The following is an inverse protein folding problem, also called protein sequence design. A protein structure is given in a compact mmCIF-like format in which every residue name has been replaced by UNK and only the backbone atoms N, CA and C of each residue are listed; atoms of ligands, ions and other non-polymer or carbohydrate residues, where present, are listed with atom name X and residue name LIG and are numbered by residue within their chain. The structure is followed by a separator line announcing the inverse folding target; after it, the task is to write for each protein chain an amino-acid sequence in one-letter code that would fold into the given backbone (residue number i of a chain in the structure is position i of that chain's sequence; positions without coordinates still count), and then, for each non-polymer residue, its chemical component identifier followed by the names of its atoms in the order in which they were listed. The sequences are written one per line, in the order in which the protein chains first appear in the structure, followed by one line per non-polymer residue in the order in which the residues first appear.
data_IF_477169004349
#
_entry.id   IF_477169004349
#
_cell.length_a   1.000
_cell.length_b   1.000
_cell.length_c   1.000
_cell.angle_alpha   90.00
_cell.angle_beta   90.00
_cell.angle_gamma   90.00
#
_symmetry.space_group_name_H-M   'P 1'
#
loop_
_entity.id
_entity.type
_entity.pdbx_description
1 polymer ?
#
# COMPACT_ATOMS: atom_id res chain seq x y z
N UNK A 1 34.16 37.07 -16.37
CA UNK A 1 33.26 37.92 -16.14
C UNK A 1 31.95 37.37 -17.03
N UNK A 2 32.60 37.11 -18.26
CA UNK A 2 31.27 36.33 -19.20
C UNK A 2 31.08 34.74 -18.73
N UNK A 3 31.96 34.26 -18.44
CA UNK A 3 32.01 32.32 -17.78
C UNK A 3 30.85 32.39 -16.77
N UNK A 4 31.17 33.79 -15.84
CA UNK A 4 30.82 33.79 -14.63
C UNK A 4 29.13 33.94 -15.46
N UNK A 5 28.96 35.01 -15.79
CA UNK A 5 27.25 35.01 -15.69
C UNK A 5 26.45 34.26 -16.94
N UNK A 6 27.32 33.27 -18.00
CA UNK A 6 26.73 31.67 -18.27
C UNK A 6 26.59 30.86 -17.58
N UNK A 7 27.03 30.62 -16.39
CA UNK A 7 27.11 29.61 -15.34
C UNK A 7 26.09 30.23 -14.72
N UNK A 8 25.91 31.36 -14.00
CA UNK A 8 24.52 31.78 -13.04
C UNK A 8 23.36 31.61 -14.15
N UNK A 9 23.15 32.15 -15.75
CA UNK A 9 22.04 31.97 -16.52
C UNK A 9 21.73 30.09 -16.76
N UNK A 10 22.54 29.31 -16.72
CA UNK A 10 22.53 27.84 -16.64
C UNK A 10 21.97 27.53 -15.53
N UNK A 11 22.40 27.72 -14.18
CA UNK A 11 21.72 28.23 -13.36
C UNK A 11 20.91 27.95 -13.06
N UNK A 12 20.42 29.24 -13.29
CA UNK A 12 19.13 29.80 -13.39
C UNK A 12 17.80 28.89 -14.19
N UNK A 13 17.96 28.53 -15.02
CA UNK A 13 17.98 27.76 -16.38
C UNK A 13 17.20 26.68 -15.64
N UNK A 14 18.22 25.95 -15.45
CA UNK A 14 18.23 24.42 -14.38
C UNK A 14 16.78 24.16 -13.42
N UNK A 15 17.16 25.96 -12.36
CA UNK A 15 16.31 25.94 -11.56
C UNK A 15 14.93 25.92 -11.78
N UNK A 16 14.77 26.35 -12.71
CA UNK A 16 13.06 26.97 -13.38
C UNK A 16 12.63 25.82 -13.79
N UNK A 17 13.75 24.80 -14.61
CA UNK A 17 13.33 23.66 -15.34
C UNK A 17 13.10 22.50 -14.57
N UNK A 18 13.80 22.39 -13.13
CA UNK A 18 13.39 21.51 -12.18
C UNK A 18 12.06 21.97 -11.26
N UNK A 19 11.24 22.44 -11.52
CA UNK A 19 9.85 23.06 -11.10
C UNK A 19 8.88 22.82 -12.53
N UNK A 20 9.52 22.66 -13.51
CA UNK A 20 8.40 22.69 -14.52
C UNK A 20 7.93 21.08 -14.61
N UNK A 21 6.28 21.23 -14.38
CA UNK A 21 5.03 20.21 -14.75
C UNK A 21 5.85 19.29 -15.97
N UNK A 22 6.15 19.85 -17.18
CA UNK A 22 6.47 19.09 -18.09
C UNK A 22 7.91 18.39 -17.88
N UNK A 23 8.59 18.71 -17.15
CA UNK A 23 9.84 17.81 -16.67
C UNK A 23 9.74 16.69 -15.98
N UNK A 24 8.65 16.59 -14.84
CA UNK A 24 7.83 15.85 -14.23
C UNK A 24 7.48 14.86 -15.43
N UNK A 25 6.28 14.85 -16.14
CA UNK A 25 6.04 14.15 -17.22
C UNK A 25 6.68 12.85 -17.74
N UNK A 26 8.13 13.81 -18.53
CA UNK A 26 9.02 13.48 -19.14
C UNK A 26 9.67 12.61 -18.21
N UNK A 27 9.81 12.64 -17.14
CA UNK A 27 10.95 11.69 -16.02
C UNK A 27 9.72 10.50 -15.98
N UNK A 28 8.84 10.70 -15.53
CA UNK A 28 7.71 9.77 -15.25
C UNK A 28 7.75 9.03 -16.54
N UNK A 29 7.02 9.64 -17.94
CA UNK A 29 7.22 8.52 -19.34
C UNK A 29 8.84 7.97 -19.33
N UNK A 30 9.89 8.70 -18.68
CA UNK A 30 11.31 7.60 -18.96
C UNK A 30 11.46 6.64 -18.13
N UNK A 31 11.09 7.13 -16.97
CA UNK A 31 11.34 5.66 -16.09
C UNK A 31 10.12 4.99 -16.26
N UNK A 32 8.59 4.83 -16.85
CA UNK A 32 8.09 3.90 -17.04
C UNK A 32 8.44 3.18 -18.22
N UNK A 33 9.07 3.78 -19.54
CA UNK A 33 9.55 3.25 -20.72
C UNK A 33 11.00 2.70 -20.37
N UNK A 34 11.83 2.87 -18.77
CA UNK A 34 12.49 2.14 -18.52
C UNK A 34 12.65 1.06 -17.79
N UNK A 35 11.25 1.22 -16.73
CA UNK A 35 11.12 0.00 -16.43
C UNK A 35 9.98 -1.11 -17.25
N UNK A 36 9.82 -0.80 -18.42
CA UNK A 36 9.24 -1.70 -19.37
C UNK A 36 10.26 -2.74 -20.20
N UNK A 37 11.56 -1.78 -20.25
CA UNK A 37 12.60 -1.98 -21.01
C UNK A 37 13.92 -2.66 -20.12
N UNK A 38 13.67 -2.62 -19.16
CA UNK A 38 14.77 -3.43 -18.12
C UNK A 38 14.05 -4.44 -17.68
N UNK A 39 14.74 -5.67 -18.80
CA UNK A 39 14.17 -6.84 -17.16
C UNK A 39 15.21 -6.69 -16.57
N UNK A 40 14.62 -7.03 -15.28
CA UNK A 40 14.68 -6.65 -14.02
C UNK A 40 15.35 -8.46 -14.27
N UNK A 41 16.50 -8.28 -13.95
CA UNK A 41 17.18 -9.50 -13.73
C UNK A 41 16.52 -10.20 -12.30
N UNK A 42 15.67 -11.70 -12.74
CA UNK A 42 14.79 -12.31 -11.93
C UNK A 42 15.44 -13.24 -10.89
N UNK A 43 16.65 -12.53 -10.16
CA UNK A 43 17.16 -13.44 -9.68
C UNK A 43 16.30 -13.29 -8.12
N UNK A 44 15.94 -14.79 -7.57
CA UNK A 44 14.88 -15.11 -7.06
C UNK A 44 14.65 -14.10 -5.72
N UNK A 45 13.45 -13.48 -5.85
CA UNK A 45 12.99 -12.99 -4.72
C UNK A 45 11.99 -13.72 -4.65
N UNK A 46 11.74 -14.41 -2.96
CA UNK A 46 10.72 -15.23 -2.71
C UNK A 46 9.28 -14.78 -2.33
N UNK A 47 9.11 -14.02 -3.60
CA UNK A 47 8.14 -13.71 -3.57
C UNK A 47 6.71 -14.07 -4.64
N UNK A 48 5.91 -14.38 -4.38
CA UNK A 48 4.67 -14.99 -5.06
C UNK A 48 3.55 -14.62 -4.92
N UNK A 49 3.26 -13.53 -6.11
CA UNK A 49 1.91 -12.83 -6.33
C UNK A 49 0.71 -13.75 -6.90
N UNK A 50 -0.03 -13.70 -6.30
CA UNK A 50 -1.28 -14.41 -7.26
C UNK A 50 -2.88 -13.17 -7.02
N UNK A 51 -1.91 -13.30 -8.38
CA UNK A 51 -3.62 -12.12 -8.87
C UNK A 51 -5.28 -12.84 -8.50
N UNK A 52 -6.28 -12.26 -7.76
CA UNK A 52 -7.18 -12.66 -7.21
C UNK A 52 -7.89 -12.02 -8.18
N UNK A 53 -8.65 -12.75 -9.55
CA UNK A 53 -9.52 -11.92 -10.63
C UNK A 53 -10.80 -12.53 -10.06
N UNK A 54 -11.29 -11.16 -10.68
CA UNK A 54 -13.05 -11.69 -10.99
C UNK A 54 -13.45 -12.30 -11.70
N UNK A 55 -14.01 -14.13 -11.15
CA UNK A 55 -14.21 -14.80 -11.81
C UNK A 55 -15.17 -14.72 -12.65
N UNK A 56 -15.30 -15.59 -14.09
CA UNK A 56 -16.59 -15.29 -15.23
C UNK A 56 -17.63 -14.81 -14.90
N UNK A 57 -17.85 -13.24 -14.65
CA UNK A 57 -18.75 -12.49 -14.45
C UNK A 57 -20.03 -12.88 -15.02
N UNK A 58 -21.05 -13.66 -14.16
CA UNK A 58 -22.31 -14.30 -14.42
C UNK A 58 -22.65 -12.93 -14.40
N UNK A 59 -23.10 -12.02 -15.78
CA UNK A 59 -23.53 -10.61 -16.03
C UNK A 59 -25.32 -10.70 -14.65
N UNK A 60 -25.19 -10.05 -13.80
CA UNK A 60 -25.90 -9.43 -13.17
C UNK A 60 -26.23 -8.17 -13.91
N UNK A 61 -27.21 -7.81 -14.72
CA UNK A 61 -27.18 -6.52 -15.33
C UNK A 61 -26.74 -5.08 -14.00
N UNK A 62 -25.75 -4.47 -14.86
CA UNK A 62 -25.75 -3.18 -14.36
C UNK A 62 -27.20 -2.58 -13.77
N UNK A 63 -27.02 -2.34 -12.27
CA UNK A 63 -28.07 -1.85 -11.28
C UNK A 63 -27.53 0.10 -11.91
N UNK A 64 -28.65 0.61 -12.95
CA UNK A 64 -27.80 1.78 -13.38
C UNK A 64 -27.75 3.40 -12.94
N UNK A 65 -28.18 2.72 -11.30
CA UNK A 65 -28.23 4.02 -10.12
C UNK A 65 -27.59 4.08 -9.30
N UNK A 66 -26.48 3.33 -9.60
CA UNK A 66 -24.80 3.40 -8.04
C UNK A 66 -24.02 4.66 -8.61
N UNK A 67 -24.19 5.80 -7.46
CA UNK A 67 -23.11 6.60 -8.33
C UNK A 67 -22.11 6.28 -8.85
N UNK A 68 -20.99 6.82 -9.36
CA UNK A 68 -19.37 6.06 -10.03
C UNK A 68 -18.82 6.94 -9.08
N UNK A 69 -18.39 6.12 -7.82
CA UNK A 69 -17.67 6.91 -6.93
C UNK A 69 -15.95 5.99 -7.12
N UNK A 70 -15.02 6.84 -7.41
CA UNK A 70 -14.01 6.60 -7.12
C UNK A 70 -13.32 5.00 -7.83
N UNK A 71 -12.82 5.21 -9.01
CA UNK A 71 -12.18 4.60 -9.71
C UNK A 71 -10.58 4.77 -8.56
N UNK A 72 -10.31 2.77 -8.27
CA UNK A 72 -8.62 2.99 -7.53
C UNK A 72 -8.78 1.92 -6.44
N UNK A 73 -10.13 1.51 -5.55
CA UNK A 73 -10.40 0.90 -4.84
C UNK A 73 -10.77 -0.39 -5.30
N UNK A 74 -9.49 -1.74 -5.25
CA UNK A 74 -10.49 -3.39 -5.89
C UNK A 74 -10.94 -3.63 -4.73
N UNK A 75 -12.13 -3.44 -4.74
CA UNK A 75 -13.36 -3.90 -3.59
C UNK A 75 -13.37 -5.52 -3.92
N UNK A 76 -13.02 -6.64 -3.50
CA UNK A 76 -12.75 -7.93 -3.66
C UNK A 76 -14.68 -7.52 -3.88
N UNK A 77 -15.50 -7.57 -4.69
CA UNK A 77 -17.03 -7.44 -4.80
C UNK A 77 -17.72 -8.75 -5.28
N UNK A 78 -16.75 -9.88 -5.56
CA UNK A 78 -17.15 -11.26 -5.80
C UNK A 78 -16.85 -12.25 -5.09
N UNK A 79 -15.71 -12.53 -4.36
CA UNK A 79 -15.37 -13.13 -3.87
C UNK A 79 -16.17 -13.27 -2.34
N UNK A 80 -16.35 -14.83 -1.57
CA UNK A 80 -17.03 -14.99 -0.18
C UNK A 80 -15.57 -15.35 0.70
N UNK A 81 -16.26 -14.72 1.88
CA UNK A 81 -15.36 -15.57 3.20
C UNK A 81 -14.91 -16.99 3.04
N UNK A 82 -15.71 -17.72 2.89
CA UNK A 82 -15.82 -19.43 2.28
C UNK A 82 -14.90 -19.35 1.28
N UNK A 83 -14.44 -18.82 -0.12
CA UNK A 83 -14.01 -18.77 -0.80
C UNK A 83 -12.52 -18.20 -0.77
N UNK A 84 -12.30 -17.15 0.14
CA UNK A 84 -11.18 -16.73 0.79
C UNK A 84 -9.97 -17.73 1.63
N UNK A 85 -11.06 -18.58 2.52
CA UNK A 85 -11.06 -19.79 3.26
C UNK A 85 -10.22 -21.24 2.50
N UNK A 86 -10.87 -21.24 1.55
CA UNK A 86 -10.48 -22.27 0.66
C UNK A 86 -8.80 -22.36 0.30
N UNK A 87 -9.11 -20.79 -0.39
CA UNK A 87 -8.19 -20.02 -0.55
C UNK A 87 -6.69 -20.39 0.40
N UNK A 88 -6.90 -19.66 1.68
CA UNK A 88 -5.80 -19.79 2.67
C UNK A 88 -5.40 -21.53 2.78
N UNK A 89 -6.44 -21.95 3.05
CA UNK A 89 -6.23 -23.59 3.39
C UNK A 89 -5.48 -24.26 1.59
N UNK A 90 -5.64 -23.29 0.75
CA UNK A 90 -4.12 -24.40 0.02
C UNK A 90 -3.31 -23.36 -0.12
N UNK A 91 -2.99 -22.31 0.12
CA UNK A 91 -1.73 -21.93 -0.24
C UNK A 91 -0.87 -22.07 0.79
N UNK A 92 -1.65 -22.69 2.83
CA UNK A 92 -1.39 -22.92 3.67
C UNK A 92 -0.09 -24.32 3.37
N UNK A 93 -0.22 -25.46 2.44
CA UNK A 93 0.54 -26.34 2.09
C UNK A 93 1.74 -25.74 1.47
N UNK A 94 2.05 -24.43 1.04
CA UNK A 94 3.13 -24.13 -0.10
C UNK A 94 3.99 -23.91 1.68
N UNK A 95 3.48 -23.54 2.79
CA UNK A 95 3.96 -22.79 4.11
C UNK A 95 4.77 -21.54 4.04
N UNK A 96 4.25 -20.63 3.52
CA UNK A 96 4.83 -19.09 3.32
C UNK A 96 4.58 -18.88 4.63
N UNK A 97 5.98 -17.62 5.18
CA UNK A 97 6.24 -17.28 5.85
C UNK A 97 5.40 -15.94 6.55
N UNK A 98 4.70 -14.97 5.31
CA UNK A 98 3.73 -14.13 5.55
C UNK A 98 2.80 -13.90 4.26
N UNK A 99 1.49 -13.87 4.26
CA UNK A 99 0.74 -14.07 3.37
C UNK A 99 0.34 -12.31 3.86
N UNK A 100 0.06 -11.77 2.74
CA UNK A 100 0.20 -9.69 2.60
C UNK A 100 -0.93 -10.10 1.69
N UNK A 101 -2.71 -9.50 1.93
CA UNK A 101 -3.91 -9.48 1.18
C UNK A 101 -3.78 -7.68 1.00
N UNK A 102 -3.51 -7.56 -0.36
CA UNK A 102 -3.42 -6.34 -0.43
C UNK A 102 -4.90 -5.44 -1.00
N UNK A 103 -6.14 -6.97 -1.33
CA UNK A 103 -7.63 -6.66 -1.22
C UNK A 103 -8.25 -6.15 0.24
N UNK A 104 -8.57 -5.15 -0.08
CA UNK A 104 -9.42 -4.61 0.97
C UNK A 104 -10.75 -5.53 1.11
N UNK A 105 -10.58 -6.49 2.18
CA UNK A 105 -11.60 -7.39 3.14
C UNK A 105 -13.32 -6.85 3.46
N UNK A 106 -14.08 -6.38 2.81
CA UNK A 106 -15.47 -6.42 3.51
C UNK A 106 -16.24 -7.03 2.53
N UNK A 107 -16.81 -7.65 3.47
CA UNK A 107 -17.63 -8.91 2.63
C UNK A 107 -19.48 -7.81 2.55
N UNK A 108 -20.35 -7.91 1.62
CA UNK A 108 -21.50 -7.89 1.27
C UNK A 108 -22.22 -7.78 2.24
N UNK A 109 -22.46 -9.27 2.30
CA UNK A 109 -23.22 -10.32 3.14
C UNK A 109 -22.73 -11.08 4.44
N UNK A 110 -23.25 -10.42 5.39
CA UNK A 110 -22.56 -11.32 6.11
C UNK A 110 -23.11 -12.55 6.60
N UNK A 111 -22.10 -13.59 6.60
CA UNK A 111 -22.57 -15.12 6.47
C UNK A 111 -21.58 -15.07 7.59
N UNK A 112 -22.28 -15.70 8.88
CA UNK A 112 -21.16 -15.57 10.29
C UNK A 112 -20.78 -16.89 10.42
N UNK A 113 -21.34 -17.59 9.75
CA UNK A 113 -20.41 -19.27 9.52
C UNK A 113 -19.38 -19.25 8.63
N UNK A 114 -19.56 -18.81 7.24
CA UNK A 114 -18.65 -18.66 6.51
C UNK A 114 -17.37 -17.67 7.07
N UNK A 115 -18.01 -16.58 7.89
CA UNK A 115 -16.85 -15.73 8.30
C UNK A 115 -15.91 -16.41 9.42
N UNK A 116 -16.81 -17.34 10.06
CA UNK A 116 -15.98 -18.42 11.01
C UNK A 116 -15.15 -18.78 10.16
N UNK A 117 -15.44 -19.70 9.41
CA UNK A 117 -14.38 -20.94 8.88
C UNK A 117 -13.58 -20.08 7.90
N UNK A 118 -13.36 -18.79 7.59
CA UNK A 118 -12.48 -17.76 7.39
C UNK A 118 -11.52 -17.74 8.18
N UNK A 119 -12.11 -17.05 9.50
CA UNK A 119 -11.07 -16.83 10.74
C UNK A 119 -10.13 -17.71 11.18
N UNK A 120 -10.94 -18.82 11.23
CA UNK A 120 -10.15 -20.51 11.63
C UNK A 120 -9.17 -20.39 10.42
N UNK A 121 -9.33 -20.28 9.09
CA UNK A 121 -8.13 -20.76 8.24
C UNK A 121 -6.89 -19.18 8.63
N UNK A 122 -7.74 -18.15 8.53
CA UNK A 122 -6.64 -16.99 8.54
C UNK A 122 -5.63 -17.28 10.07
N UNK A 123 -6.15 -17.57 11.11
CA UNK A 123 -5.39 -17.71 12.57
C UNK A 123 -4.02 -18.77 12.44
N UNK A 124 -4.31 -19.49 11.29
CA UNK A 124 -3.46 -20.38 10.93
C UNK A 124 -2.16 -20.16 10.15
N UNK A 125 -2.50 -18.99 9.54
CA UNK A 125 -1.50 -18.13 8.89
C UNK A 125 -0.43 -17.76 9.61
N UNK A 126 0.91 -17.91 9.59
CA UNK A 126 2.39 -17.53 10.70
C UNK A 126 1.87 -15.72 10.98
N UNK A 127 2.01 -15.10 9.24
CA UNK A 127 2.37 -14.04 9.68
C UNK A 127 1.01 -13.58 8.66
N UNK A 128 -0.37 -12.54 8.75
CA UNK A 128 -1.16 -13.08 8.00
C UNK A 128 -0.89 -10.57 8.16
N UNK A 129 -0.98 -10.06 6.81
CA UNK A 129 -1.46 -8.47 6.88
C UNK A 129 -2.08 -8.59 5.69
N UNK A 130 -2.84 -7.67 6.29
CA UNK A 130 -4.12 -7.10 5.53
C UNK A 130 -3.96 -5.66 5.12
N UNK A 131 -4.93 -5.44 4.02
CA UNK A 131 -4.68 -3.97 3.52
C UNK A 131 -6.07 -3.25 4.64
N UNK A 132 -5.50 -1.94 4.85
CA UNK A 132 -6.05 -0.11 5.07
C UNK A 132 -6.01 0.22 4.69
N UNK A 133 -7.07 1.47 4.40
CA UNK A 133 -6.72 2.67 3.40
C UNK A 133 -6.81 3.74 4.51
N UNK A 134 -5.81 4.95 4.58
CA UNK A 134 -6.19 6.20 5.27
C UNK A 134 -7.07 7.08 4.85
N UNK A 135 -7.24 8.10 5.42
CA UNK A 135 -8.08 9.28 4.55
C UNK A 135 -7.28 10.46 5.34
N UNK A 136 -7.66 11.49 5.00
CA UNK A 136 -6.84 12.78 4.82
C UNK A 136 -8.22 13.87 5.70
N UNK A 137 -9.33 13.16 6.05
CA UNK A 137 -10.79 13.39 6.62
C UNK A 137 -11.32 12.20 7.43
N UNK A 138 -11.13 12.94 8.26
CA UNK A 138 -11.50 11.56 9.43
C UNK A 138 -13.10 12.04 9.76
N UNK A 139 -13.71 11.05 9.95
CA UNK A 139 -15.00 10.66 10.76
C UNK A 139 -14.68 11.36 11.96
N UNK A 140 -15.68 12.45 12.10
CA UNK A 140 -15.56 13.06 13.10
C UNK A 140 -16.21 12.05 14.56
N UNK A 141 -17.00 11.53 14.48
CA UNK A 141 -17.49 10.61 15.46
C UNK A 141 -16.76 9.28 16.24
N UNK A 142 -15.71 8.57 14.87
CA UNK A 142 -14.67 7.84 15.12
C UNK A 142 -13.61 8.32 16.11
N UNK A 143 -13.41 7.15 16.92
CA UNK A 143 -12.33 7.09 17.97
C UNK A 143 -11.05 7.04 17.05
N UNK A 144 -9.86 7.74 17.89
CA UNK A 144 -8.60 8.26 17.31
C UNK A 144 -7.81 6.63 17.45
N UNK A 145 -7.43 6.89 16.31
CA UNK A 145 -6.78 4.70 16.74
C UNK A 145 -5.26 5.00 16.27
N UNK A 146 -4.45 4.98 17.65
CA UNK A 146 -2.95 4.65 17.28
C UNK A 146 -3.17 3.71 16.60
N UNK A 147 -2.07 4.17 15.85
CA UNK A 147 -0.89 3.50 14.89
C UNK A 147 0.31 3.29 15.56
N UNK A 148 1.08 1.98 15.64
CA UNK A 148 2.24 2.48 15.90
C UNK A 148 3.42 2.69 14.28
N UNK A 149 4.07 4.08 14.90
CA UNK A 149 5.08 4.45 13.88
C UNK A 149 6.51 3.92 13.74
N UNK A 150 7.45 4.52 13.08
CA UNK A 150 8.64 4.35 13.39
C UNK A 150 9.74 5.53 14.55
N UNK A 151 10.25 4.44 15.15
CA UNK A 151 10.82 5.29 16.15
C UNK A 151 12.35 6.51 15.98
N UNK A 152 12.68 5.77 14.99
CA UNK A 152 14.11 6.90 14.44
C UNK A 152 13.54 7.22 13.31
N UNK A 153 13.06 8.78 13.47
CA UNK A 153 12.83 9.35 11.98
C UNK A 153 13.09 10.81 12.17
N UNK A 154 14.75 10.98 10.94
CA UNK A 154 14.83 12.16 10.70
C UNK A 154 14.18 12.98 9.52
N UNK A 155 14.49 13.84 9.10
CA UNK A 155 14.11 14.31 7.73
C UNK A 155 13.33 15.52 8.03
N UNK A 156 12.23 15.73 6.80
CA UNK A 156 11.25 16.42 6.82
C UNK A 156 10.11 15.63 6.32
N UNK A 157 8.94 16.00 7.34
CA UNK A 157 8.18 15.05 7.18
C UNK A 157 6.90 15.16 6.78
N UNK A 158 7.16 16.92 6.28
CA UNK A 158 5.99 17.59 5.37
C UNK A 158 6.33 16.79 3.87
N UNK A 159 6.97 16.35 3.77
CA UNK A 159 7.02 15.77 2.20
C UNK A 159 6.65 14.61 2.22
N UNK A 160 6.14 13.92 3.24
CA UNK A 160 4.99 12.98 3.08
C UNK A 160 3.54 13.09 3.05
N UNK A 161 2.81 12.21 2.30
CA UNK A 161 1.82 11.97 1.97
C UNK A 161 0.95 11.86 3.63
N UNK A 162 0.02 12.73 3.92
CA UNK A 162 -0.18 13.06 4.87
C UNK A 162 -1.87 13.02 5.37
N UNK A 163 -2.64 11.97 6.21
CA UNK A 163 -3.54 11.02 6.85
C UNK A 163 -3.71 11.87 8.32
N UNK A 164 -4.65 11.23 8.41
CA UNK A 164 -5.83 12.06 9.86
C UNK A 164 -6.68 10.76 10.49
N UNK A 165 -7.02 9.98 9.74
CA UNK A 165 -8.35 9.17 9.91
C UNK A 165 -7.55 7.89 9.32
N UNK A 166 -8.46 6.49 9.48
CA UNK A 166 -8.51 5.11 8.85
C UNK A 166 -10.24 5.76 7.84
N UNK A 167 -9.95 5.41 6.51
CA UNK A 167 -11.51 5.09 5.49
C UNK A 167 -12.12 3.44 5.51
N UNK A 168 -10.85 2.38 5.63
CA UNK A 168 -11.49 1.37 5.53
C UNK A 168 -10.36 0.84 5.57
N UNK A 169 -11.19 -0.62 6.59
CA UNK A 169 -10.12 -1.31 7.59
C UNK A 169 -11.07 -2.61 7.76
N UNK A 170 -9.82 -4.30 7.66
CA UNK A 170 -10.73 -5.01 8.12
C UNK A 170 -11.44 -5.05 9.54
N UNK A 171 -12.32 -6.53 9.60
CA UNK A 171 -13.14 -5.77 11.06
C UNK A 171 -12.38 -6.36 12.03
N UNK A 172 -12.74 -5.97 13.04
CA UNK A 172 -12.57 -6.23 15.03
C UNK A 172 -11.54 -7.46 14.54
N UNK A 173 -12.27 -8.44 14.80
CA UNK A 173 -12.13 -10.20 14.68
C UNK A 173 -10.90 -10.76 13.42
N UNK A 174 -10.60 -9.61 12.81
CA UNK A 174 -9.99 -9.74 11.59
C UNK A 174 -8.42 -8.79 12.01
N UNK A 175 -8.61 -7.91 12.66
CA UNK A 175 -7.52 -6.84 13.14
C UNK A 175 -6.63 -7.66 14.08
N UNK A 176 -7.31 -8.74 15.16
CA UNK A 176 -7.12 -9.02 16.08
C UNK A 176 -5.92 -10.30 15.94
N UNK A 177 -5.89 -11.09 14.65
CA UNK A 177 -5.18 -11.69 14.11
C UNK A 177 -3.98 -11.50 12.62
N UNK A 178 -4.13 -10.22 12.36
CA UNK A 178 -3.49 -9.89 11.51
C UNK A 178 -2.68 -8.45 11.82
N UNK A 179 -1.99 -8.26 11.25
CA UNK A 179 -1.49 -6.81 11.05
C UNK A 179 -2.11 -5.85 10.19
N UNK A 180 -1.98 -5.15 10.21
CA UNK A 180 -2.47 -3.96 8.99
C UNK A 180 -1.02 -3.30 7.99
N UNK A 181 -1.70 -2.95 6.52
CA UNK A 181 -0.69 -2.42 5.97
C UNK A 181 -1.14 -1.38 5.26
N UNK A 182 -0.88 -0.22 4.82
CA UNK A 182 -1.89 1.05 4.12
C UNK A 182 -1.66 1.19 2.30
N UNK A 183 -2.43 0.88 1.83
CA UNK A 183 -2.23 0.99 0.72
C UNK A 183 -2.66 2.16 0.22
N UNK A 184 -3.00 3.30 0.48
CA UNK A 184 -3.04 4.62 -0.35
C UNK A 184 -1.96 4.99 -1.40
N UNK A 185 -2.64 5.24 -2.33
CA UNK A 185 -2.24 5.80 -3.71
C UNK A 185 -2.34 7.20 -4.24
N UNK A 186 -1.39 8.02 -4.46
CA UNK A 186 -1.64 9.50 -4.75
C UNK A 186 -2.48 9.47 -6.25
N UNK A 187 -2.41 8.53 -6.95
CA UNK A 187 -3.60 8.54 -8.14
C UNK A 187 -3.49 7.17 -8.79
N UNK A 188 -3.95 6.84 -9.71
CA UNK A 188 -4.62 5.70 -10.37
C UNK A 188 -2.79 5.48 -11.41
N UNK A 189 -2.39 6.28 -11.82
CA UNK A 189 -1.14 6.11 -12.67
C UNK A 189 -0.04 6.83 -11.82
N UNK A 190 -0.03 6.09 -10.89
CA UNK A 190 1.32 6.91 -10.01
C UNK A 190 2.28 5.53 -10.16
N UNK A 191 3.75 6.15 -10.94
CA UNK A 191 4.34 5.76 -11.31
C UNK A 191 5.71 5.56 -10.10
N UNK A 192 5.45 6.10 -8.76
CA UNK A 192 5.89 6.34 -7.54
C UNK A 192 4.95 5.51 -6.75
N UNK A 193 5.26 4.84 -5.99
CA UNK A 193 4.74 4.48 -4.85
C UNK A 193 5.01 4.74 -3.60
N UNK A 194 4.30 5.66 -2.52
CA UNK A 194 5.52 6.15 -1.60
C UNK A 194 5.54 4.61 -0.52
N UNK A 195 6.63 4.64 0.24
CA UNK A 195 6.63 3.60 0.96
C UNK A 195 6.69 4.08 2.46
N UNK A 196 6.01 5.47 2.71
CA UNK A 196 6.09 6.03 3.85
C UNK A 196 4.48 6.84 3.73
N UNK A 197 3.88 6.84 5.07
CA UNK A 197 2.99 7.60 5.03
C UNK A 197 3.25 8.62 6.75
N UNK A 198 2.70 9.80 6.47
CA UNK A 198 2.33 10.61 8.03
C UNK A 198 1.16 10.52 8.40
N UNK A 199 0.88 9.64 9.80
CA UNK A 199 -0.34 9.55 9.98
C UNK A 199 -0.13 10.31 11.56
N UNK A 200 -1.08 11.36 11.60
CA UNK A 200 -1.35 12.16 12.92
C UNK A 200 0.21 12.62 13.92
N UNK A 201 1.47 12.99 12.64
CA UNK A 201 2.33 13.06 12.99
C UNK A 201 3.68 11.83 13.29
N UNK A 202 3.00 10.98 13.49
CA UNK A 202 3.76 9.33 14.19
C UNK A 202 4.54 8.83 11.95
N UNK A 203 5.40 8.26 11.63
CA UNK A 203 5.77 8.01 10.74
C UNK A 203 5.52 6.44 10.31
N UNK A 204 4.71 5.64 9.25
CA UNK A 204 4.12 5.05 9.28
C UNK A 204 4.46 3.98 7.86
N UNK A 205 4.64 2.82 8.27
CA UNK A 205 5.08 2.40 6.50
C UNK A 205 3.82 2.06 5.51
N UNK A 206 4.06 1.60 4.21
CA UNK A 206 2.98 1.49 3.51
C UNK A 206 3.24 -0.12 3.51
N UNK A 207 1.97 -0.57 2.81
CA UNK A 207 1.63 -1.64 2.91
C UNK A 207 3.04 -2.56 2.25
N UNK A 208 3.73 -2.34 1.33
CA UNK A 208 4.96 -2.84 0.80
C UNK A 208 5.77 -3.32 1.70
N UNK A 209 5.83 -2.12 2.40
CA UNK A 209 7.41 -2.00 3.23
C UNK A 209 7.06 -3.05 4.65
N UNK A 210 5.70 -2.88 4.97
CA UNK A 210 5.67 -3.92 6.11
C UNK A 210 5.25 -5.02 5.42
N UNK A 211 5.19 -5.72 4.34
CA UNK A 211 4.88 -6.90 4.28
C UNK A 211 6.66 -7.09 4.25
N UNK A 212 7.47 -6.28 3.69
CA UNK A 212 9.25 -6.61 3.35
C UNK A 212 9.56 -6.81 4.84
N UNK A 213 9.21 -5.50 6.08
CA UNK A 213 9.69 -5.80 7.41
C UNK A 213 8.99 -7.16 7.60
N UNK A 214 8.10 -7.11 7.70
CA UNK A 214 7.14 -8.50 8.26
C UNK A 214 8.01 -9.98 7.99
N UNK A 215 8.56 -10.15 6.42
CA UNK A 215 8.78 -11.38 6.32
C UNK A 215 10.51 -11.39 6.79
N UNK A 216 11.29 -9.82 6.57
CA UNK A 216 12.89 -9.90 6.94
C UNK A 216 12.79 -10.52 8.72
N UNK A 217 11.58 -10.23 9.30
CA UNK A 217 11.42 -10.29 10.64
C UNK A 217 12.44 -8.87 11.57
N UNK A 218 12.59 -7.76 10.49
CA UNK A 218 12.77 -6.91 11.27
C UNK A 218 11.62 -5.94 12.06
N UNK A 219 12.27 -5.41 12.99
CA UNK A 219 10.96 -4.50 14.34
C UNK A 219 11.39 -3.00 13.20
N UNK A 220 10.07 -2.44 13.44
CA UNK A 220 10.27 -1.01 12.78
C UNK A 220 11.32 0.02 14.29
N UNK A 221 11.14 -0.51 15.55
CA UNK A 221 12.11 -0.25 16.41
C UNK A 221 13.37 -0.09 16.22
N UNK A 222 14.17 -0.35 15.16
CA UNK A 222 15.63 -1.24 14.50
C UNK A 222 15.78 -0.29 13.56
N UNK A 223 14.12 0.20 12.80
CA UNK A 223 13.94 0.66 11.44
C UNK A 223 14.72 2.48 11.33
N UNK A 224 15.74 2.69 10.56
CA UNK A 224 16.73 4.06 10.58
C UNK A 224 15.78 4.78 9.58
N UNK A 225 15.02 5.98 9.70
CA UNK A 225 14.66 6.50 8.48
C UNK A 225 14.79 8.11 8.10
N UNK A 226 15.75 8.58 7.23
CA UNK A 226 15.80 10.12 6.92
C UNK A 226 15.28 10.16 5.84
N UNK A 227 13.99 11.14 5.86
CA UNK A 227 12.72 11.18 4.88
C UNK A 227 13.60 12.41 3.72
N UNK A 228 13.15 11.68 2.54
CA UNK A 228 13.69 12.15 1.49
C UNK A 228 14.81 11.82 1.10
N UNK A 229 15.77 10.96 1.76
CA UNK A 229 17.19 10.53 1.37
C UNK A 229 17.26 8.76 1.64
N UNK A 230 16.95 7.97 2.53
CA UNK A 230 16.91 6.34 3.05
C UNK A 230 16.26 6.13 3.72
N UNK A 231 15.99 4.75 3.55
CA UNK A 231 15.65 3.96 4.74
C UNK A 231 16.83 2.83 5.40
N UNK A 232 17.51 2.82 6.17
CA UNK A 232 18.45 2.29 6.66
C UNK A 232 17.86 1.31 7.94
N UNK A 233 18.41 -0.35 7.13
CA UNK A 233 17.87 -1.59 8.02
C UNK A 233 19.36 -2.27 8.79
N UNK A 234 18.72 -2.84 10.04
CA UNK A 234 19.72 -3.79 10.95
C UNK A 234 20.58 -4.53 9.71
#
# INVERSE_FOLDING_TARGET
MQRLLLAIVILLAALLLARDPYVEKADAFFLDWLLRNTQASRDHVPLTVVEIGDGPIVETQPNQNAPESSAGSRISGGISPLEFALFFQAILEYKPTVVAVETLLKWRERDKDQEQVFLDQAMRVPKLLLSAELTSTPDPDALPTEIPGFVHVSGRRGDLPTFTGIQRQPDEDLRLISSLGYVNLPNETATRVPLLFNYRGEVIPAFALQAFLTWARIPMSEVQIEVGSHIALP
#
